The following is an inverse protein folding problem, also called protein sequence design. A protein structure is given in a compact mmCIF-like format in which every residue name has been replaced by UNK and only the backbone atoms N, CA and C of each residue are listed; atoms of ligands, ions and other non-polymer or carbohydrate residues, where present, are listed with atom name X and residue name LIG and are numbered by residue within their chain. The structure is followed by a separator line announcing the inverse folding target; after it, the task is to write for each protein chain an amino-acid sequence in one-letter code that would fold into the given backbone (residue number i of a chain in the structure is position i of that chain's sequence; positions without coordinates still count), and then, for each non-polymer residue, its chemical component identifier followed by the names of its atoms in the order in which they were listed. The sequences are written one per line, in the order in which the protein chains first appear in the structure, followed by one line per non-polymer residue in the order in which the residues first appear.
data_IF_951069377125
#
_entry.id   IF_951069377125
#
_cell.length_a   1.000
_cell.length_b   1.000
_cell.length_c   1.000
_cell.angle_alpha   90.00
_cell.angle_beta   90.00
_cell.angle_gamma   90.00
#
_symmetry.space_group_name_H-M   'P 1'
#
loop_
_entity.id
_entity.type
_entity.pdbx_description
1 polymer ?
#
# COMPACT_ATOMS: atom_id res chain seq x y z
N UNK A 1 37.49 -71.56 31.23
CA UNK A 1 38.10 -70.63 30.97
C UNK A 1 38.52 -70.04 29.91
N UNK A 2 38.16 -68.77 29.81
CA UNK A 2 37.43 -67.90 30.14
C UNK A 2 37.15 -66.46 29.15
N UNK A 3 35.44 -66.70 28.82
CA UNK A 3 35.09 -65.51 27.29
C UNK A 3 35.46 -63.90 28.06
N UNK A 4 36.14 -63.73 27.62
CA UNK A 4 36.43 -61.77 27.23
C UNK A 4 35.57 -61.16 26.09
N UNK A 5 34.54 -60.93 26.75
CA UNK A 5 33.64 -59.95 26.23
C UNK A 5 33.81 -58.65 26.15
N UNK A 6 34.00 -58.09 24.88
CA UNK A 6 34.80 -56.64 24.62
C UNK A 6 33.26 -55.96 25.53
N UNK A 7 34.08 -54.52 25.99
CA UNK A 7 33.08 -53.85 26.82
C UNK A 7 32.44 -52.44 26.17
N UNK A 8 30.46 -52.34 25.83
CA UNK A 8 29.72 -51.82 25.69
C UNK A 8 30.02 -50.50 25.47
N UNK A 9 29.64 -50.20 23.99
CA UNK A 9 30.09 -48.78 23.70
C UNK A 9 28.88 -47.97 24.49
N UNK A 10 28.97 -46.60 25.34
CA UNK A 10 27.62 -46.18 26.15
C UNK A 10 27.58 -45.04 24.92
N UNK A 11 26.26 -45.29 24.53
CA UNK A 11 25.72 -43.58 23.82
C UNK A 11 25.64 -42.41 24.28
N UNK A 12 27.16 -41.31 23.78
CA UNK A 12 26.73 -40.29 24.69
C UNK A 12 25.66 -38.96 25.00
N UNK A 13 24.83 -39.10 24.03
CA UNK A 13 23.46 -38.60 23.94
C UNK A 13 22.57 -38.70 24.82
N UNK A 14 22.50 -39.48 25.81
CA UNK A 14 21.04 -39.76 26.77
C UNK A 14 21.40 -39.26 27.82
N UNK A 15 22.59 -38.40 28.22
CA UNK A 15 22.68 -37.86 29.71
C UNK A 15 22.73 -35.87 29.37
N UNK A 16 22.13 -35.99 28.34
CA UNK A 16 21.75 -34.49 28.36
C UNK A 16 20.55 -33.98 29.78
N UNK A 17 20.16 -33.35 30.39
CA UNK A 17 19.44 -32.79 31.11
C UNK A 17 18.44 -32.07 30.27
N UNK A 18 17.16 -32.33 29.71
CA UNK A 18 16.36 -31.64 29.24
C UNK A 18 16.42 -29.86 29.31
N UNK A 19 15.95 -29.38 28.04
CA UNK A 19 16.80 -27.83 27.70
C UNK A 19 15.61 -26.91 28.33
N UNK A 20 14.50 -27.06 28.92
CA UNK A 20 14.19 -26.24 29.81
C UNK A 20 14.79 -25.98 30.95
N UNK A 21 16.04 -26.63 31.33
CA UNK A 21 16.78 -26.03 32.18
C UNK A 21 18.14 -24.61 32.44
N UNK A 22 18.39 -24.32 30.91
CA UNK A 22 18.99 -23.55 30.30
C UNK A 22 18.40 -22.08 30.26
N UNK A 23 16.97 -22.10 29.82
CA UNK A 23 16.24 -20.52 30.35
C UNK A 23 14.99 -20.40 30.61
N UNK A 24 15.26 -19.96 32.05
CA UNK A 24 14.43 -19.16 32.60
C UNK A 24 14.91 -17.77 32.77
N UNK A 25 14.25 -16.94 31.68
CA UNK A 25 14.34 -15.43 31.67
C UNK A 25 13.44 -15.23 33.09
N UNK A 26 14.24 -14.29 34.23
CA UNK A 26 13.74 -13.80 35.27
C UNK A 26 12.86 -12.99 34.84
N UNK A 27 11.45 -13.08 35.12
CA UNK A 27 10.27 -12.39 34.39
C UNK A 27 9.70 -11.44 35.94
N UNK A 28 11.05 -10.37 35.65
CA UNK A 28 10.74 -9.00 36.25
C UNK A 28 9.96 -7.91 35.50
N UNK A 29 8.38 -8.32 36.09
CA UNK A 29 7.67 -7.02 35.69
C UNK A 29 8.00 -5.77 35.48
N UNK A 30 8.23 -5.09 34.15
CA UNK A 30 9.22 -3.83 33.99
C UNK A 30 8.05 -2.78 35.01
N UNK A 31 9.00 -1.91 35.32
CA UNK A 31 8.82 -1.00 35.90
C UNK A 31 7.83 0.17 35.10
N UNK A 32 6.55 0.33 35.66
CA UNK A 32 5.56 0.95 34.26
C UNK A 32 5.99 2.00 34.29
N UNK A 33 6.29 2.19 33.09
CA UNK A 33 7.23 3.69 32.47
C UNK A 33 6.59 4.74 32.89
N UNK A 34 6.99 6.07 32.60
CA UNK A 34 6.41 7.08 32.93
C UNK A 34 5.67 7.76 32.15
N UNK A 35 6.31 7.08 31.06
CA UNK A 35 5.58 7.26 29.69
C UNK A 35 3.97 6.43 29.36
N UNK A 36 3.63 5.31 30.24
CA UNK A 36 2.60 4.34 30.31
C UNK A 36 1.45 5.47 30.97
N UNK A 37 1.98 6.48 31.01
CA UNK A 37 0.54 7.29 31.81
C UNK A 37 -0.62 7.75 30.76
N UNK A 38 -1.61 7.62 30.15
CA UNK A 38 -2.37 7.97 29.76
C UNK A 38 -2.39 9.48 30.31
N UNK A 39 -2.49 10.93 28.97
CA UNK A 39 -2.65 12.05 29.59
C UNK A 39 -3.89 12.13 30.11
N UNK A 40 -4.09 13.23 31.28
CA UNK A 40 -5.56 13.48 31.61
C UNK A 40 -6.05 13.58 30.17
N UNK A 41 -7.53 12.89 29.93
CA UNK A 41 -8.45 13.13 29.05
C UNK A 41 -9.33 14.50 29.40
N UNK A 42 -8.63 15.82 28.54
CA UNK A 42 -9.46 16.68 28.44
C UNK A 42 -10.54 16.74 27.71
N UNK A 43 -11.92 17.00 28.01
CA UNK A 43 -13.38 16.71 27.42
C UNK A 43 -12.83 17.56 26.23
N UNK A 44 -12.63 17.45 25.08
CA UNK A 44 -12.58 18.06 23.70
C UNK A 44 -13.50 18.26 23.51
N UNK A 45 -14.44 19.33 23.27
CA UNK A 45 -15.13 19.96 22.58
C UNK A 45 -15.45 19.53 20.89
N UNK A 46 -16.71 18.67 20.80
CA UNK A 46 -16.75 18.39 19.16
C UNK A 46 -16.98 19.59 18.58
N UNK A 47 -16.14 19.83 17.40
CA UNK A 47 -16.68 20.53 16.47
C UNK A 47 -18.15 20.40 15.59
N UNK A 48 -18.15 21.33 14.72
CA UNK A 48 -19.53 21.02 13.86
C UNK A 48 -18.83 19.94 12.95
N UNK A 49 -18.15 20.27 12.33
CA UNK A 49 -17.10 19.43 11.15
C UNK A 49 -17.41 17.78 11.69
N UNK A 50 -16.67 17.80 13.28
CA UNK A 50 -16.23 16.43 13.84
C UNK A 50 -17.97 15.72 14.09
N UNK A 51 -18.89 16.43 14.10
CA UNK A 51 -20.46 15.86 14.15
C UNK A 51 -20.44 15.70 12.89
N UNK A 52 -20.74 16.43 11.70
CA UNK A 52 -20.93 15.73 10.66
C UNK A 52 -20.16 14.51 10.25
N UNK A 53 -18.83 14.53 10.59
CA UNK A 53 -18.32 13.60 10.22
C UNK A 53 -18.64 12.04 10.74
N UNK A 54 -19.15 11.92 12.64
CA UNK A 54 -19.82 11.19 13.14
C UNK A 54 -20.93 10.59 12.76
N UNK A 55 -22.01 11.66 12.29
CA UNK A 55 -23.36 11.39 10.97
C UNK A 55 -23.01 10.42 10.02
N UNK A 56 -22.32 10.75 9.11
CA UNK A 56 -21.73 10.19 7.97
C UNK A 56 -21.13 8.45 8.25
N UNK A 57 -20.31 8.22 9.65
CA UNK A 57 -19.69 7.26 9.76
C UNK A 57 -20.85 6.44 10.30
N UNK A 58 -21.94 6.81 11.43
CA UNK A 58 -23.39 6.32 11.54
C UNK A 58 -23.99 5.89 10.80
N UNK A 59 -24.33 6.94 9.84
CA UNK A 59 -25.65 6.82 8.47
C UNK A 59 -24.50 5.62 7.53
N UNK A 60 -23.89 5.25 7.76
CA UNK A 60 -22.60 4.09 6.51
C UNK A 60 -22.98 4.89 5.08
N UNK A 61 -22.96 5.92 4.77
CA UNK A 61 -22.69 6.80 4.02
C UNK A 61 -21.48 6.00 3.57
N UNK A 62 -21.74 5.77 2.04
CA UNK A 62 -20.30 4.77 1.14
C UNK A 62 -19.13 5.97 0.89
N UNK A 63 -18.05 5.24 1.80
CA UNK A 63 -17.16 6.27 1.84
C UNK A 63 -15.70 5.83 0.45
N UNK A 64 -15.38 6.26 -0.49
CA UNK A 64 -14.64 5.87 -1.81
C UNK A 64 -12.95 6.00 -0.89
N UNK A 65 -12.00 5.40 -1.17
CA UNK A 65 -10.79 5.15 -1.13
C UNK A 65 -9.94 6.32 -2.67
N UNK A 66 -9.42 7.11 -2.00
CA UNK A 66 -8.86 8.17 -3.31
C UNK A 66 -6.80 7.54 -2.79
N UNK A 67 -6.56 7.04 -4.12
CA UNK A 67 -5.01 6.97 -3.80
C UNK A 67 -4.34 7.89 -4.78
N UNK A 68 -3.47 8.58 -4.66
CA UNK A 68 -2.84 9.31 -5.67
C UNK A 68 -1.33 8.73 -5.59
N UNK A 69 -1.19 7.69 -7.13
CA UNK A 69 -0.20 7.01 -7.11
C UNK A 69 1.51 7.73 -7.05
N UNK A 70 1.06 8.86 -8.32
CA UNK A 70 2.49 9.71 -8.81
C UNK A 70 2.03 11.00 -9.41
N UNK A 71 2.70 12.04 -9.90
CA UNK A 71 3.16 12.66 -10.88
C UNK A 71 4.28 12.15 -12.00
N UNK A 72 4.06 12.63 -13.17
CA UNK A 72 5.12 12.30 -14.32
C UNK A 72 5.55 13.73 -14.94
N UNK A 73 6.49 13.85 -14.77
CA UNK A 73 6.67 14.92 -16.10
C UNK A 73 7.66 14.86 -17.30
N UNK A 74 7.45 13.79 -17.78
CA UNK A 74 8.32 12.95 -18.86
C UNK A 74 7.52 12.11 -19.66
N UNK A 75 7.54 12.45 -20.96
CA UNK A 75 6.48 12.36 -22.02
C UNK A 75 6.68 10.52 -22.15
N UNK A 76 8.11 10.26 -22.11
CA UNK A 76 8.49 8.81 -22.10
C UNK A 76 7.77 7.75 -20.65
N UNK A 77 7.62 8.45 -19.56
CA UNK A 77 6.94 7.91 -18.40
C UNK A 77 5.48 7.87 -18.35
N UNK A 78 5.06 9.06 -19.15
CA UNK A 78 3.56 9.21 -19.19
C UNK A 78 3.14 7.49 -20.39
N UNK A 79 3.84 7.88 -21.59
CA UNK A 79 3.59 6.77 -22.40
C UNK A 79 3.57 5.04 -21.73
N UNK A 80 4.35 5.08 -20.90
CA UNK A 80 4.70 3.98 -20.17
C UNK A 80 3.54 3.71 -19.37
N UNK A 81 2.86 4.40 -18.12
CA UNK A 81 1.88 4.72 -17.92
C UNK A 81 0.44 4.60 -18.24
N UNK A 82 0.31 5.25 -20.09
CA UNK A 82 -0.83 4.60 -20.14
C UNK A 82 -0.87 3.39 -20.65
N UNK A 83 0.49 2.84 -21.23
CA UNK A 83 0.25 1.35 -22.05
C UNK A 83 0.12 0.57 -20.80
N UNK A 84 0.21 0.84 -19.47
CA UNK A 84 0.32 -0.14 -18.10
C UNK A 84 -1.38 -0.08 -17.88
N UNK A 85 -2.37 1.07 -17.76
CA UNK A 85 -3.12 1.48 -17.05
C UNK A 85 -4.15 0.72 -18.42
N UNK A 86 -3.80 0.78 -19.99
CA UNK A 86 -4.81 0.13 -21.12
C UNK A 86 -4.57 -1.29 -21.30
N UNK A 87 -3.36 -1.88 -20.45
CA UNK A 87 -2.85 -3.23 -20.75
C UNK A 87 -2.11 -3.38 -22.21
N UNK A 88 -1.47 -2.60 -22.59
CA UNK A 88 -0.82 -2.09 -24.00
C UNK A 88 -2.11 -2.06 -25.16
N UNK A 89 -3.17 -1.74 -24.92
CA UNK A 89 -4.52 -1.20 -25.22
C UNK A 89 -5.06 -2.15 -25.38
N UNK A 90 -5.58 -3.65 -24.19
CA UNK A 90 -6.12 -4.67 -24.44
C UNK A 90 -7.47 -4.13 -23.40
N UNK A 91 -7.03 -3.14 -22.96
CA UNK A 91 -8.40 -2.35 -21.93
C UNK A 91 -8.85 -1.27 -22.44
N UNK A 92 -10.55 -1.01 -22.60
CA UNK A 92 -10.69 0.00 -23.32
C UNK A 92 -10.38 0.92 -22.33
N UNK A 93 -10.04 2.33 -22.44
CA UNK A 93 -10.02 3.56 -21.48
C UNK A 93 -11.06 4.39 -22.70
N UNK A 94 -11.56 5.62 -21.39
CA UNK A 94 -12.36 6.61 -21.89
C UNK A 94 -11.53 7.95 -21.68
N UNK A 95 -11.94 8.74 -22.65
CA UNK A 95 -10.96 10.22 -22.24
C UNK A 95 -11.66 11.16 -21.40
N UNK A 96 -11.92 12.49 -21.61
CA UNK A 96 -12.38 13.55 -20.76
C UNK A 96 -13.88 13.82 -21.50
N UNK A 97 -13.89 13.67 -22.73
CA UNK A 97 -14.79 13.67 -23.34
C UNK A 97 -16.11 12.33 -23.48
N UNK A 98 -16.00 11.68 -22.81
CA UNK A 98 -16.97 10.13 -22.83
C UNK A 98 -16.06 9.36 -24.29
N UNK A 99 -15.47 9.42 -24.45
CA UNK A 99 -14.65 8.89 -26.03
C UNK A 99 -14.15 7.01 -25.45
N UNK A 100 -14.38 6.64 -25.95
CA UNK A 100 -14.40 5.10 -25.80
C UNK A 100 -12.81 4.89 -26.93
N UNK A 101 -11.43 4.89 -26.31
CA UNK A 101 -10.65 4.20 -26.60
C UNK A 101 -10.13 3.16 -26.84
N UNK A 102 -10.52 2.23 -27.90
CA UNK A 102 -10.34 0.96 -27.91
C UNK A 102 -8.90 1.00 -28.65
N UNK A 103 -8.37 -0.61 -28.42
CA UNK A 103 -7.25 -1.21 -29.06
C UNK A 103 -5.63 -0.16 -28.56
N UNK A 104 -4.67 -0.63 -29.73
CA UNK A 104 -3.44 -0.23 -29.65
C UNK A 104 -3.33 1.14 -30.87
N UNK A 105 -4.03 1.09 -30.99
CA UNK A 105 -4.44 2.56 -32.31
C UNK A 105 -4.57 3.38 -31.77
N UNK A 106 -6.19 3.14 -30.70
CA UNK A 106 -6.22 4.92 -29.73
C UNK A 106 -5.36 4.95 -28.83
N UNK A 107 -4.77 4.12 -28.30
CA UNK A 107 -3.72 3.85 -27.23
C UNK A 107 -2.91 5.08 -28.10
N UNK A 108 -2.07 4.05 -29.05
CA UNK A 108 -0.99 5.27 -29.78
C UNK A 108 -1.28 6.58 -30.39
N UNK A 109 -2.72 6.89 -30.58
CA UNK A 109 -3.44 8.58 -31.01
C UNK A 109 -2.79 9.59 -29.80
N UNK A 110 -3.81 8.66 -28.52
CA UNK A 110 -3.90 9.34 -26.96
C UNK A 110 -2.37 9.99 -27.09
N UNK A 111 -1.28 8.92 -27.00
CA UNK A 111 0.13 9.13 -26.71
C UNK A 111 0.91 10.31 -27.48
N UNK A 112 0.60 10.20 -28.69
CA UNK A 112 1.01 11.33 -29.95
C UNK A 112 0.38 12.65 -29.09
N UNK A 113 -1.41 12.36 -29.29
CA UNK A 113 -1.36 14.10 -28.29
C UNK A 113 -1.00 14.60 -27.29
N UNK A 114 -0.79 13.71 -26.36
CA UNK A 114 -0.11 13.99 -25.05
C UNK A 114 1.47 14.61 -25.20
N UNK A 115 2.07 13.78 -26.33
CA UNK A 115 3.40 14.17 -26.38
C UNK A 115 3.26 15.68 -27.43
N UNK A 116 2.71 15.96 -28.22
CA UNK A 116 2.31 17.34 -28.97
C UNK A 116 2.10 18.32 -27.90
N UNK A 117 0.76 18.17 -27.00
CA UNK A 117 0.73 19.17 -25.63
C UNK A 117 1.94 19.18 -24.91
N UNK A 118 2.61 18.26 -24.66
CA UNK A 118 4.26 18.23 -24.09
C UNK A 118 5.16 18.90 -24.75
N UNK A 119 4.95 18.90 -25.68
CA UNK A 119 5.85 19.88 -26.79
C UNK A 119 5.63 21.50 -26.54
N UNK A 120 4.01 21.59 -26.72
CA UNK A 120 3.56 23.33 -26.71
C UNK A 120 3.99 23.75 -25.71
N UNK A 121 4.05 23.02 -24.47
CA UNK A 121 4.00 23.55 -23.35
C UNK A 121 5.38 23.22 -22.23
N UNK A 122 6.43 22.86 -23.44
CA UNK A 122 7.83 22.25 -22.53
C UNK A 122 8.73 24.34 -22.37
N UNK A 123 8.07 24.97 -23.09
CA UNK A 123 8.95 26.53 -22.86
C UNK A 123 7.72 27.06 -21.36
N UNK A 124 6.96 27.00 -20.96
CA UNK A 124 5.67 27.20 -19.98
C UNK A 124 6.21 26.68 -18.84
N UNK A 125 6.11 25.27 -18.56
CA UNK A 125 6.34 24.36 -17.62
C UNK A 125 7.89 23.18 -17.64
N UNK A 126 9.16 23.64 -17.27
CA UNK A 126 10.54 23.83 -16.97
C UNK A 126 10.70 22.41 -16.06
N UNK A 127 9.64 22.67 -15.08
CA UNK A 127 9.32 22.29 -13.33
C UNK A 127 8.00 21.80 -13.33
N UNK A 128 6.96 21.51 -14.11
CA UNK A 128 5.53 21.27 -13.93
C UNK A 128 5.58 19.81 -14.21
N UNK A 129 4.37 19.09 -13.14
CA UNK A 129 3.80 17.91 -13.77
C UNK A 129 2.73 17.91 -14.94
N UNK A 130 3.77 17.02 -16.15
CA UNK A 130 3.01 17.22 -17.32
C UNK A 130 1.67 15.97 -16.84
N UNK A 131 1.65 14.78 -15.85
CA UNK A 131 0.15 14.31 -15.63
C UNK A 131 -0.31 13.74 -14.09
N UNK A 132 -1.08 13.39 -13.74
CA UNK A 132 -1.39 13.23 -12.18
C UNK A 132 -2.58 11.80 -12.79
N UNK A 133 -1.68 10.65 -11.71
CA UNK A 133 -2.16 9.55 -11.51
C UNK A 133 -2.99 9.37 -10.12
N UNK A 134 -3.91 9.20 -10.58
CA UNK A 134 -5.23 8.43 -9.35
C UNK A 134 -6.16 8.03 -9.86
N UNK A 135 -6.04 6.91 -8.70
CA UNK A 135 -6.85 5.47 -8.75
C UNK A 135 -7.71 5.84 -7.54
N UNK A 136 -9.15 5.03 -8.21
CA UNK A 136 -10.47 5.58 -7.22
C UNK A 136 -11.20 3.75 -7.06
N UNK A 137 -10.96 3.34 -5.68
CA UNK A 137 -11.39 2.31 -5.47
C UNK A 137 -12.93 2.75 -5.01
N UNK A 138 -13.90 2.87 -5.77
CA UNK A 138 -15.71 2.66 -5.04
C UNK A 138 -15.99 1.12 -4.20
N UNK A 139 -16.75 1.82 -3.74
CA UNK A 139 -17.39 0.24 -2.87
C UNK A 139 -18.46 -0.19 -4.42
N UNK A 140 -18.89 -1.48 -4.31
CA UNK A 140 -20.08 -1.98 -4.94
C UNK A 140 -21.25 -1.49 -5.30
N UNK A 141 -22.28 -0.54 -5.69
CA UNK A 141 -23.60 0.12 -5.73
C UNK A 141 -23.34 1.53 -5.10
N UNK A 142 -22.34 2.08 -5.57
CA UNK A 142 -22.58 3.42 -5.69
C UNK A 142 -22.83 3.93 -6.73
N UNK A 143 -23.85 4.62 -6.64
CA UNK A 143 -24.76 5.58 -7.67
C UNK A 143 -23.63 6.10 -8.76
N UNK A 144 -23.61 6.17 -10.16
CA UNK A 144 -23.01 6.94 -11.32
C UNK A 144 -23.55 8.10 -11.07
#
# INVERSE_FOLDING_TARGET
MTRRRSPQQADPLVELPPISYVWETPNRRPRRAEWDTPDPAVPRRLTPAMRAKLERIVSRVPEVMVKITGRTKGVAHLKSHLAYITRNGELDAETEQGAAMTGRVGLKDLQQRWEDDAGLDDKRRRDGSLSINIILSMPAGTDA
#
